data_IF_778543917968
#
_entry.id   IF_778543917968
#
_cell.length_a   1.000
_cell.length_b   1.000
_cell.length_c   1.000
_cell.angle_alpha   90.00
_cell.angle_beta   90.00
_cell.angle_gamma   90.00
#
_symmetry.space_group_name_H-M   'P 1'
#
loop_
_entity.id
_entity.type
_entity.pdbx_description
1 polymer ?
#
# COMPACT_ATOMS: atom_id res chain seq x y z
N UNK A 1 -6.08 -33.61 -6.06
CA UNK A 1 -7.11 -33.42 -4.71
C UNK A 1 -6.57 -31.28 -4.57
N UNK A 2 -7.37 -30.53 -5.15
CA UNK A 2 -7.45 -29.61 -4.67
C UNK A 2 -7.48 -28.87 -3.40
N UNK A 3 -6.25 -29.10 -2.59
CA UNK A 3 -6.05 -28.50 -1.04
C UNK A 3 -6.49 -27.38 -1.13
N UNK A 4 -7.76 -26.66 -1.12
CA UNK A 4 -8.22 -25.14 -0.60
C UNK A 4 -7.98 -25.27 0.67
N UNK A 5 -6.67 -25.21 1.16
CA UNK A 5 -6.22 -24.35 2.13
C UNK A 5 -6.16 -23.03 2.28
N UNK A 6 -6.83 -22.36 2.92
CA UNK A 6 -6.82 -21.00 2.71
C UNK A 6 -5.49 -20.23 3.26
N UNK A 7 -4.69 -20.15 2.71
CA UNK A 7 -3.02 -19.20 2.86
C UNK A 7 -3.42 -18.13 3.54
N UNK A 8 -4.82 -17.75 3.94
CA UNK A 8 -4.89 -16.50 4.65
C UNK A 8 -5.14 -16.64 6.37
N UNK A 9 -4.39 -16.14 7.36
CA UNK A 9 -4.80 -16.50 8.51
C UNK A 9 -4.58 -15.06 9.54
N UNK A 10 -4.83 -14.76 10.87
CA UNK A 10 -4.37 -14.13 10.94
C UNK A 10 -3.49 -14.42 12.34
N UNK A 11 -2.75 -12.94 12.90
CA UNK A 11 -1.66 -13.37 13.77
C UNK A 11 -1.72 -11.82 14.32
N UNK A 12 -1.82 -11.55 15.64
CA UNK A 12 -1.66 -10.25 16.25
C UNK A 12 -2.48 -9.47 16.11
N UNK A 13 -3.77 -10.00 15.32
CA UNK A 13 -5.06 -9.28 14.83
C UNK A 13 -4.95 -8.80 13.71
N UNK A 14 -4.03 -8.98 12.69
CA UNK A 14 -3.54 -8.43 11.47
C UNK A 14 -3.63 -9.68 10.65
N UNK A 15 -3.98 -9.48 9.33
CA UNK A 15 -4.34 -10.81 8.34
C UNK A 15 -2.69 -11.41 7.86
N UNK A 16 -2.24 -12.02 8.06
CA UNK A 16 -0.92 -12.59 7.25
C UNK A 16 -1.80 -14.24 6.24
N UNK A 17 -0.67 -13.55 4.84
CA UNK A 17 -0.85 -14.95 4.20
C UNK A 17 0.52 -16.04 3.83
N UNK A 18 0.56 -17.16 3.83
CA UNK A 18 2.24 -17.74 2.93
C UNK A 18 2.22 -17.54 1.63
N UNK A 19 3.12 -17.07 1.14
CA UNK A 19 3.55 -17.24 -0.51
C UNK A 19 4.69 -18.12 0.06
N UNK A 20 5.22 -18.56 -1.31
CA UNK A 20 6.55 -19.18 -1.66
C UNK A 20 7.55 -18.78 -2.23
N UNK A 21 8.64 -18.82 -1.86
CA UNK A 21 9.59 -18.85 -2.25
C UNK A 21 10.89 -19.32 -2.05
N UNK A 22 11.89 -19.86 -3.47
CA UNK A 22 12.64 -20.36 -3.16
C UNK A 22 12.56 -22.47 -2.54
N UNK A 23 11.20 -22.99 -2.83
CA UNK A 23 10.62 -23.87 -2.52
C UNK A 23 11.16 -23.64 -0.13
N UNK A 24 10.37 -22.53 -0.13
CA UNK A 24 10.32 -22.36 1.15
C UNK A 24 9.02 -21.29 1.15
N UNK A 25 7.67 -21.71 2.58
CA UNK A 25 6.96 -21.12 2.51
C UNK A 25 7.11 -19.95 3.72
N UNK A 26 7.07 -18.90 2.84
CA UNK A 26 7.45 -17.44 4.20
C UNK A 26 5.90 -16.91 4.13
N UNK A 27 5.93 -16.83 5.67
CA UNK A 27 4.73 -15.81 6.09
C UNK A 27 5.01 -14.50 5.91
N UNK A 28 3.37 -13.75 5.43
CA UNK A 28 3.90 -12.24 5.40
C UNK A 28 2.53 -11.96 6.13
N UNK A 29 2.74 -10.43 6.59
CA UNK A 29 1.22 -9.67 6.23
C UNK A 29 0.73 -8.97 5.33
N UNK A 30 -0.46 -9.33 4.90
CA UNK A 30 -1.09 -8.68 3.98
C UNK A 30 -2.42 -8.36 3.97
N UNK A 31 -2.29 -7.39 5.32
CA UNK A 31 -3.43 -6.65 5.57
C UNK A 31 -2.81 -5.20 5.16
N UNK A 32 -3.90 -4.21 5.09
CA UNK A 32 -3.32 -3.27 4.74
C UNK A 32 -3.15 -2.08 5.60
N UNK A 33 -3.70 -1.97 6.81
CA UNK A 33 -2.68 -1.56 7.73
C UNK A 33 -1.32 -1.56 7.69
N UNK A 34 -0.63 -2.59 7.08
CA UNK A 34 0.81 -2.87 6.79
C UNK A 34 1.18 -2.28 5.44
N UNK A 35 0.31 -2.44 4.43
CA UNK A 35 0.40 -1.75 3.73
C UNK A 35 0.34 0.07 3.44
N UNK A 36 -0.31 0.61 3.95
CA UNK A 36 -0.42 1.78 4.16
C UNK A 36 1.04 2.43 5.11
N UNK A 37 1.53 2.26 5.97
CA UNK A 37 2.57 2.09 6.73
C UNK A 37 3.97 2.05 5.72
N UNK A 38 3.62 1.16 4.62
CA UNK A 38 5.22 0.99 3.66
C UNK A 38 4.82 2.28 2.97
N UNK A 39 3.64 2.18 2.30
CA UNK A 39 3.31 3.60 1.43
C UNK A 39 3.89 4.85 2.15
N UNK A 40 3.53 4.58 3.36
CA UNK A 40 4.32 6.15 4.10
C UNK A 40 5.68 5.91 4.11
N UNK A 41 5.76 5.02 5.11
CA UNK A 41 7.39 4.98 5.36
C UNK A 41 8.55 5.11 3.54
N UNK A 42 7.98 4.37 2.63
CA UNK A 42 8.67 4.92 1.32
C UNK A 42 8.64 5.81 0.56
N UNK A 43 7.30 6.94 0.82
CA UNK A 43 7.34 8.17 0.86
C UNK A 43 7.77 9.20 1.61
N UNK A 44 8.14 9.02 2.79
CA UNK A 44 9.26 9.34 3.21
C UNK A 44 10.43 10.00 2.91
N UNK A 45 10.92 11.20 2.52
CA UNK A 45 12.27 11.63 2.10
C UNK A 45 13.47 11.70 3.11
N UNK A 46 12.52 11.54 4.40
CA UNK A 46 13.88 12.48 5.56
C UNK A 46 14.57 10.50 5.89
N UNK A 47 13.84 9.51 6.01
CA UNK A 47 14.18 8.38 6.18
C UNK A 47 15.33 7.81 5.11
N UNK A 48 16.14 7.30 5.60
CA UNK A 48 17.30 6.85 5.44
C UNK A 48 17.17 5.34 4.33
N UNK A 49 17.46 5.05 3.24
CA UNK A 49 17.25 3.99 2.73
C UNK A 49 17.52 2.46 3.84
N UNK A 50 18.61 2.48 4.15
CA UNK A 50 18.72 1.43 5.06
C UNK A 50 17.79 1.05 6.26
N UNK A 51 17.03 2.25 6.63
CA UNK A 51 16.44 2.56 8.03
C UNK A 51 14.66 2.02 7.11
N UNK A 52 14.65 2.16 5.75
CA UNK A 52 13.28 2.03 5.59
C UNK A 52 13.13 0.87 5.04
N UNK A 53 14.16 0.13 4.69
CA UNK A 53 14.44 -1.35 4.52
C UNK A 53 14.23 -2.53 5.66
N UNK A 54 14.82 -1.65 6.92
CA UNK A 54 14.86 -2.87 7.65
C UNK A 54 13.36 -2.17 8.67
N UNK A 55 12.43 -1.40 8.84
CA UNK A 55 11.68 -0.92 8.68
C UNK A 55 10.29 -1.72 8.01
N UNK A 56 10.55 -1.30 6.62
CA UNK A 56 9.65 -2.77 6.05
C UNK A 56 9.75 -3.99 6.19
N UNK A 57 11.13 -4.73 6.53
CA UNK A 57 11.60 -6.10 7.05
C UNK A 57 10.27 -6.49 8.52
N UNK A 58 10.61 -5.61 9.50
CA UNK A 58 9.54 -5.17 10.49
C UNK A 58 8.49 -5.32 10.47
N UNK A 59 7.63 -4.47 9.13
CA UNK A 59 6.12 -4.51 8.58
C UNK A 59 5.97 -5.70 7.99
N UNK A 60 6.41 -6.15 6.77
CA UNK A 60 6.07 -7.32 6.39
C UNK A 60 5.90 -8.66 6.76
N UNK A 61 7.03 -9.09 7.62
CA UNK A 61 7.34 -10.36 8.47
C UNK A 61 6.95 -10.89 9.77
N UNK A 62 5.88 -11.56 10.02
CA UNK A 62 5.49 -11.66 11.43
C UNK A 62 7.18 -12.02 12.11
N UNK A 63 8.09 -13.05 11.57
CA UNK A 63 9.15 -13.20 12.33
C UNK A 63 10.29 -12.57 11.28
N UNK A 64 10.60 -11.26 11.48
CA UNK A 64 11.52 -11.03 10.61
C UNK A 64 13.20 -11.34 10.94
N UNK A 65 13.35 -12.21 11.95
CA UNK A 65 14.56 -12.12 12.39
C UNK A 65 14.73 -14.22 11.60
N UNK A 66 13.34 -14.65 11.64
CA UNK A 66 13.53 -16.08 11.18
C UNK A 66 14.05 -15.76 10.03
N UNK A 67 13.23 -14.99 9.04
CA UNK A 67 13.46 -14.49 7.34
C UNK A 67 14.64 -14.29 7.69
N UNK A 68 15.70 -13.35 7.84
CA UNK A 68 16.92 -12.29 8.05
C UNK A 68 18.09 -13.79 8.43
N UNK A 69 17.83 -14.73 9.26
CA UNK A 69 18.46 -16.08 9.41
C UNK A 69 18.66 -17.33 8.45
N UNK A 70 17.75 -17.01 7.34
CA UNK A 70 17.89 -18.04 6.11
C UNK A 70 18.40 -17.71 5.05
N UNK A 71 19.07 -18.50 4.60
CA UNK A 71 20.30 -18.38 3.25
C UNK A 71 19.19 -18.44 2.25
N UNK A 72 19.09 -17.22 1.39
CA UNK A 72 18.31 -17.14 0.33
C UNK A 72 19.25 -16.64 -0.86
N UNK A 73 18.69 -17.33 -1.73
CA UNK A 73 19.88 -17.03 -3.28
C UNK A 73 19.44 -15.82 -3.79
N UNK A 74 18.22 -15.12 -3.57
CA UNK A 74 17.71 -14.22 -4.34
C UNK A 74 16.58 -13.59 -3.18
N UNK A 75 16.70 -12.90 -1.73
CA UNK A 75 15.55 -12.15 -1.38
C UNK A 75 15.71 -11.05 -2.31
N UNK A 76 15.80 -10.40 -2.57
CA UNK A 76 16.05 -8.86 -3.35
C UNK A 76 14.82 -9.44 -4.31
N UNK A 77 14.38 -10.14 -4.72
CA UNK A 77 13.24 -10.71 -5.61
C UNK A 77 12.33 -10.57 -4.85
N UNK A 78 12.44 -11.39 -3.63
CA UNK A 78 11.23 -11.83 -2.43
C UNK A 78 10.53 -10.41 -1.81
N UNK A 79 12.06 -9.47 -2.00
CA UNK A 79 11.84 -8.38 -1.22
C UNK A 79 11.02 -7.24 -2.17
N UNK A 80 11.14 -6.46 -3.50
CA UNK A 80 10.47 -6.11 -4.51
C UNK A 80 9.22 -6.65 -4.70
N UNK A 81 9.15 -7.71 -5.11
CA UNK A 81 7.84 -8.56 -4.96
C UNK A 81 6.68 -8.37 -3.98
N UNK A 82 7.26 -8.70 -2.67
CA UNK A 82 6.34 -8.29 -1.99
C UNK A 82 5.61 -6.95 -1.35
N UNK A 83 7.00 -6.05 -1.99
CA UNK A 83 6.49 -4.49 -1.79
C UNK A 83 5.48 -4.07 -2.83
N UNK A 84 5.51 -4.66 -4.04
CA UNK A 84 4.37 -4.74 -5.23
C UNK A 84 3.64 -5.26 -4.94
N UNK A 85 3.38 -6.09 -4.29
CA UNK A 85 2.20 -7.13 -4.59
C UNK A 85 0.84 -6.78 -3.29
N UNK A 86 1.80 -6.06 -2.44
CA UNK A 86 1.18 -5.71 -1.07
C UNK A 86 0.69 -4.50 -0.62
N UNK A 87 1.57 -3.45 -1.36
CA UNK A 87 1.61 -2.26 -1.29
C UNK A 87 1.05 -1.39 -2.55
N UNK A 88 1.24 -1.36 -3.75
CA UNK A 88 1.61 -1.53 -5.15
C UNK A 88 3.38 -0.68 -5.58
N UNK A 89 4.06 -0.92 -4.80
CA UNK A 89 5.65 -0.34 -4.51
C UNK A 89 6.47 -0.78 -5.50
N UNK A 90 6.88 -0.18 -6.71
CA UNK A 90 7.47 -0.79 -7.31
C UNK A 90 9.13 -0.34 -7.06
N UNK A 91 9.74 -1.44 -6.63
CA UNK A 91 11.47 -1.47 -6.20
C UNK A 91 12.34 -1.49 -7.24
N UNK A 92 12.11 -2.36 -7.88
CA UNK A 92 12.58 -2.51 -8.98
C UNK A 92 12.93 -2.33 -10.32
N UNK A 93 11.61 -0.91 -10.71
CA UNK A 93 11.27 -0.86 -12.20
C UNK A 93 10.50 -2.61 -13.03
N UNK A 94 10.52 -3.23 -12.15
CA UNK A 94 9.36 -4.17 -12.85
C UNK A 94 8.26 -4.28 -13.31
N UNK A 95 7.35 -3.10 -12.75
CA UNK A 95 6.25 -2.33 -13.14
C UNK A 95 6.14 -1.28 -13.68
N UNK A 96 7.33 -0.27 -14.11
CA UNK A 96 7.03 0.81 -14.67
C UNK A 96 6.29 1.01 -15.49
N UNK A 97 5.54 1.85 -15.30
CA UNK A 97 4.38 2.51 -16.52
C UNK A 97 2.98 1.34 -15.98
N UNK A 98 2.90 0.38 -15.27
CA UNK A 98 1.63 0.45 -14.55
C UNK A 98 0.58 1.01 -13.58
N UNK A 99 1.37 2.03 -13.45
CA UNK A 99 0.81 3.02 -12.49
C UNK A 99 -0.53 3.30 -13.06
N UNK A 100 -1.44 2.71 -12.35
CA UNK A 100 -2.64 3.43 -12.98
C UNK A 100 -3.35 5.22 -12.46
N UNK A 101 -3.89 5.97 -12.92
CA UNK A 101 -4.34 7.16 -12.00
C UNK A 101 -4.46 7.13 -10.76
N UNK A 102 -4.25 8.27 -9.96
CA UNK A 102 -4.39 8.33 -8.58
C UNK A 102 -5.78 9.09 -8.52
N UNK A 103 -6.51 7.98 -7.51
CA UNK A 103 -7.78 8.72 -6.95
C UNK A 103 -7.81 8.75 -5.58
N UNK A 104 -6.83 8.25 -4.96
CA UNK A 104 -7.03 8.89 -3.56
C UNK A 104 -5.62 9.03 -3.24
N UNK A 105 -5.22 9.88 -2.36
CA UNK A 105 -4.25 10.26 -1.34
C UNK A 105 -4.16 9.63 0.09
N UNK A 106 -3.47 8.51 0.52
CA UNK A 106 -4.17 7.79 1.64
C UNK A 106 -4.02 8.33 3.19
N UNK A 107 -2.74 9.34 3.04
CA UNK A 107 -2.67 10.60 3.91
C UNK A 107 -3.31 11.58 4.03
N UNK A 108 -3.66 12.32 2.96
CA UNK A 108 -4.62 13.40 2.97
C UNK A 108 -5.80 13.67 3.11
N UNK A 109 -6.06 11.93 2.49
CA UNK A 109 -7.59 11.74 2.69
C UNK A 109 -7.87 10.89 4.17
N UNK A 110 -6.72 10.90 4.40
CA UNK A 110 -7.04 9.86 6.24
C UNK A 110 -8.20 10.06 6.72
N UNK A 111 -8.91 11.62 7.33
CA UNK A 111 -10.48 11.47 7.63
C UNK A 111 -11.18 11.65 6.96
N UNK A 112 -11.55 12.29 5.52
CA UNK A 112 -12.26 11.66 4.76
C UNK A 112 -12.84 10.07 4.67
N UNK A 113 -11.67 9.64 4.55
CA UNK A 113 -11.58 8.02 4.43
C UNK A 113 -12.59 7.36 5.49
N UNK A 114 -11.78 7.55 7.18
CA UNK A 114 -12.36 7.25 8.16
C UNK A 114 -14.02 7.99 8.48
N UNK A 115 -13.98 9.32 7.77
CA UNK A 115 -15.48 9.49 8.45
C UNK A 115 -16.63 8.83 7.08
N UNK A 116 -15.95 8.23 6.09
CA UNK A 116 -16.74 7.84 5.04
C UNK A 116 -17.07 6.07 5.43
N UNK A 117 -15.80 5.71 5.71
CA UNK A 117 -15.86 4.44 6.25
C UNK A 117 -16.89 3.95 7.22
N UNK A 118 -16.96 5.19 8.40
CA UNK A 118 -18.23 4.63 9.52
C UNK A 118 -19.14 5.12 8.99
N UNK A 119 -19.54 6.31 8.01
CA UNK A 119 -21.06 6.50 7.77
C UNK A 119 -21.35 5.36 6.85
N UNK A 120 -20.42 4.74 5.63
CA UNK A 120 -20.81 3.68 5.21
C UNK A 120 -21.04 2.22 5.77
N UNK A 121 -20.12 1.80 6.86
CA UNK A 121 -20.17 0.53 6.70
C UNK A 121 -20.05 0.04 8.82
N UNK A 122 -19.97 1.45 9.35
CA UNK A 122 -20.10 1.82 10.71
C UNK A 122 -19.27 1.09 11.60
N UNK A 123 -17.82 1.08 10.84
CA UNK A 123 -16.72 0.70 11.18
C UNK A 123 -15.16 1.40 11.17
N UNK A 124 -14.78 1.84 11.66
CA UNK A 124 -12.80 2.53 11.61
C UNK A 124 -12.70 1.82 10.62
N UNK A 125 -11.58 2.71 9.67
CA UNK A 125 -10.63 2.87 8.83
C UNK A 125 -9.82 1.59 9.36
N UNK A 126 -9.12 2.33 10.57
CA UNK A 126 -7.86 1.05 11.46
C UNK A 126 -8.22 -0.23 11.72
N UNK A 127 -9.84 -0.74 12.16
CA UNK A 127 -10.04 -2.20 12.24
C UNK A 127 -10.41 -2.67 10.91
N UNK A 128 -10.86 -2.31 9.90
CA UNK A 128 -10.79 -2.14 8.39
C UNK A 128 -9.83 -2.95 7.47
N UNK A 129 -8.70 -1.52 7.75
CA UNK A 129 -7.37 -2.17 7.46
C UNK A 129 -6.69 -3.47 7.88
N UNK A 130 -6.92 -3.81 8.90
CA UNK A 130 -6.00 -4.85 9.57
C UNK A 130 -6.78 -6.02 9.27
N UNK A 131 -8.10 -6.06 9.05
CA UNK A 131 -8.45 -7.46 8.45
C UNK A 131 -8.54 -7.39 6.80
N UNK A 132 -8.62 -6.56 5.85
CA UNK A 132 -8.29 -6.58 4.56
C UNK A 132 -7.02 -6.39 4.03
N UNK A 133 -7.02 -7.32 2.98
CA UNK A 133 -5.92 -6.81 1.71
C UNK A 133 -5.86 -5.37 1.60
N UNK A 134 -4.72 -5.06 0.94
CA UNK A 134 -4.83 -3.77 -0.02
C UNK A 134 -5.74 -3.44 -0.64
N UNK A 135 -5.85 -4.17 -1.74
CA UNK A 135 -6.82 -4.05 -2.62
C UNK A 135 -8.38 -4.47 -2.13
N UNK A 136 -8.56 -5.02 -1.10
CA UNK A 136 -10.42 -5.27 -0.36
C UNK A 136 -10.11 -3.79 -0.08
N UNK A 137 -9.88 -3.26 1.05
CA UNK A 137 -9.79 -2.19 1.57
C UNK A 137 -9.67 -0.85 0.53
N UNK A 138 -9.34 -0.99 -0.12
CA UNK A 138 -9.07 -0.01 -1.76
C UNK A 138 -10.00 0.07 -2.25
N UNK A 139 -10.81 -0.99 -2.36
CA UNK A 139 -12.53 -1.44 -3.14
C UNK A 139 -13.54 -1.10 -1.95
N UNK A 140 -13.06 -1.22 -0.41
CA UNK A 140 -14.23 -0.72 0.10
C UNK A 140 -14.25 0.74 0.50
N UNK A 141 -13.04 1.78 -0.10
CA UNK A 141 -13.26 3.30 -0.02
C UNK A 141 -13.85 3.34 -1.33
N UNK A 142 -13.23 2.93 -2.67
CA UNK A 142 -14.04 2.62 -3.51
C UNK A 142 -15.48 3.06 -3.85
N UNK A 143 -15.75 2.06 -3.02
CA UNK A 143 -17.54 2.02 -3.03
C UNK A 143 -18.19 2.21 -2.24
N UNK A 144 -17.66 3.72 -1.21
CA UNK A 144 -18.30 4.65 -0.40
C UNK A 144 -19.03 5.84 -1.28
N UNK A 145 -20.46 5.54 -0.45
CA UNK A 145 -21.94 6.31 -1.21
C UNK A 145 -21.17 7.72 -1.71
N UNK A 146 -21.95 8.36 -3.11
CA UNK A 146 -21.48 9.97 -3.45
C UNK A 146 -21.53 11.26 -2.22
N UNK A 147 -22.41 11.03 -1.67
CA UNK A 147 -22.96 11.60 -0.65
C UNK A 147 -22.14 11.70 0.91
N UNK A 148 -20.97 10.62 0.87
CA UNK A 148 -19.90 10.64 1.67
C UNK A 148 -18.93 11.41 0.87
N UNK A 149 -17.56 12.14 1.99
CA UNK A 149 -16.47 12.99 1.53
C UNK A 149 -15.77 12.08 0.28
N UNK A 150 -15.83 10.83 0.16
CA UNK A 150 -14.64 10.14 -0.07
C UNK A 150 -15.85 9.80 -1.36
N UNK A 151 -16.81 9.55 -1.41
CA UNK A 151 -17.56 9.36 -2.57
C UNK A 151 -17.77 10.51 -3.36
N UNK A 152 -17.58 11.75 -2.71
CA UNK A 152 -17.57 12.89 -3.81
C UNK A 152 -16.20 13.20 -4.20
N UNK A 153 -15.05 13.02 -2.98
CA UNK A 153 -13.96 12.93 -3.69
C UNK A 153 -13.45 12.13 -5.12
N UNK A 154 -13.83 10.97 -4.98
CA UNK A 154 -13.99 10.40 -5.83
C UNK A 154 -14.45 10.31 -7.30
N UNK A 155 -15.97 10.69 -7.38
CA UNK A 155 -15.96 10.99 -8.07
C UNK A 155 -15.72 12.27 -9.14
N UNK A 156 -15.28 13.38 -7.92
CA UNK A 156 -14.69 14.34 -9.00
C UNK A 156 -13.59 14.64 -9.36
N UNK A 157 -12.69 13.52 -9.24
CA UNK A 157 -11.21 13.60 -9.51
C UNK A 157 -11.02 12.29 -10.32
N UNK A 158 -12.40 11.69 -10.76
CA UNK A 158 -12.02 10.28 -11.93
C UNK A 158 -13.19 10.75 -13.25
N UNK A 159 -14.59 11.42 -12.74
CA UNK A 159 -15.51 11.65 -13.58
C UNK A 159 -14.95 12.80 -14.79
N UNK A 160 -15.75 12.36 -15.62
CA UNK A 160 -15.45 13.38 -17.13
C UNK A 160 -16.41 14.71 -16.83
N UNK A 161 -16.29 15.75 -17.48
CA UNK A 161 -16.65 16.90 -17.83
C UNK A 161 -18.11 16.92 -17.80
N UNK A 162 -19.08 17.11 -17.28
CA UNK A 162 -20.38 17.27 -18.48
C UNK A 162 -20.45 18.11 -19.40
N UNK A 163 -20.92 17.82 -20.90
CA UNK A 163 -20.71 18.75 -22.19
C UNK A 163 -21.53 19.52 -21.93
N UNK A 164 -20.65 20.69 -22.21
CA UNK A 164 -21.50 22.10 -22.25
C UNK A 164 -22.10 21.99 -23.08
N UNK A 165 -23.25 22.64 -22.83
CA UNK A 165 -24.93 23.03 -23.61
C UNK A 165 -24.64 24.43 -23.34
N UNK A 166 -26.27 24.93 -24.15
CA UNK A 166 -26.66 26.15 -23.55
C UNK A 166 -27.54 25.94 -22.42
N UNK A 167 -27.97 25.15 -21.80
CA UNK A 167 -29.18 24.99 -20.65
C UNK A 167 -28.06 24.47 -19.74
N UNK A 168 -27.03 24.08 -19.52
CA UNK A 168 -25.85 23.58 -18.56
C UNK A 168 -24.98 23.87 -17.58
N UNK A 169 -24.57 25.30 -18.27
CA UNK A 169 -23.54 26.04 -17.72
C UNK A 169 -23.35 26.06 -16.77
N UNK A 170 -24.61 26.42 -16.00
CA UNK A 170 -24.27 26.41 -14.49
C UNK A 170 -24.27 25.15 -13.87
N UNK A 171 -23.98 23.93 -14.00
CA UNK A 171 -23.77 22.67 -13.66
C UNK A 171 -22.20 22.32 -14.06
N UNK A 172 -21.76 22.53 -14.89
CA UNK A 172 -20.43 22.80 -15.65
C UNK A 172 -19.40 23.30 -14.64
N UNK A 173 -19.96 24.85 -14.58
CA UNK A 173 -19.22 25.40 -13.71
C UNK A 173 -18.86 24.81 -12.51
N UNK A 174 -20.11 24.50 -11.77
CA UNK A 174 -20.68 23.89 -10.73
C UNK A 174 -19.26 22.41 -10.22
N UNK A 175 -19.93 21.75 -11.84
CA UNK A 175 -18.53 20.51 -11.56
C UNK A 175 -16.66 20.77 -11.67
N UNK A 176 -16.58 22.06 -12.35
CA UNK A 176 -15.32 22.70 -12.44
C UNK A 176 -15.15 23.05 -11.19
N UNK A 177 -15.83 23.83 -10.56
CA UNK A 177 -15.30 23.88 -8.85
C UNK A 177 -14.98 23.32 -7.85
N UNK A 178 -15.52 22.03 -7.98
CA UNK A 178 -15.81 20.72 -7.18
C UNK A 178 -14.65 19.85 -7.56
N UNK A 179 -14.73 19.39 -8.92
CA UNK A 179 -13.04 19.37 -9.53
C UNK A 179 -11.68 20.07 -8.89
N UNK A 180 -11.64 21.21 -9.12
CA UNK A 180 -10.74 21.79 -8.50
C UNK A 180 -10.53 22.01 -7.01
N UNK A 181 -11.64 21.91 -6.35
CA UNK A 181 -11.80 21.11 -4.46
C UNK A 181 -11.29 20.21 -4.26
N UNK A 182 -11.45 18.99 -5.24
CA UNK A 182 -11.27 17.79 -4.45
C UNK A 182 -9.74 17.15 -5.27
N UNK A 183 -9.42 17.76 -6.03
CA UNK A 183 -7.91 17.89 -6.70
C UNK A 183 -6.93 17.65 -5.93
N UNK A 184 -6.64 15.99 -6.09
CA UNK A 184 -4.98 15.66 -5.27
C UNK A 184 -3.84 16.95 -5.48
N UNK A 185 -2.94 17.21 -4.78
CA UNK A 185 -1.55 17.76 -4.79
C UNK A 185 -0.62 16.82 -6.00
N UNK A 186 -0.15 17.34 -6.66
CA UNK A 186 1.04 17.08 -7.80
C UNK A 186 1.92 16.27 -6.99
N UNK A 187 2.36 15.05 -7.06
CA UNK A 187 3.40 14.03 -6.40
C UNK A 187 4.77 14.89 -6.77
N UNK A 188 5.72 14.95 -5.85
CA UNK A 188 6.91 15.11 -6.46
C UNK A 188 7.77 13.71 -6.70
N UNK A 189 8.78 13.56 -7.80
CA UNK A 189 9.33 12.51 -8.28
C UNK A 189 9.79 12.02 -7.32
N UNK A 190 9.51 10.32 -7.36
CA UNK A 190 9.94 9.50 -6.23
C UNK A 190 11.17 8.93 -6.34
N UNK A 191 12.49 8.86 -6.00
CA UNK A 191 13.77 8.13 -6.28
C UNK A 191 14.10 7.22 -5.10
N UNK A 192 13.33 7.29 -4.37
CA UNK A 192 13.43 6.52 -2.87
C UNK A 192 13.41 4.88 -3.34
N UNK A 193 12.61 5.13 -4.04
CA UNK A 193 12.06 3.57 -4.16
C UNK A 193 13.19 2.13 -4.50
N UNK A 194 13.50 2.69 -5.71
CA UNK A 194 15.17 2.19 -6.40
C UNK A 194 16.14 1.55 -5.25
N UNK A 195 16.40 2.94 -4.09
CA UNK A 195 17.53 2.77 -3.39
C UNK A 195 16.96 2.04 -1.71
N UNK A 196 16.15 1.85 -1.68
CA UNK A 196 15.47 1.00 -0.52
C UNK A 196 15.36 -0.36 -0.98
N UNK A 197 15.74 -0.99 -2.27
CA UNK A 197 15.50 -2.36 -3.12
C UNK A 197 16.94 -3.00 -3.14
N UNK A 198 17.85 -1.81 -3.24
CA UNK A 198 19.39 -2.15 -3.46
C UNK A 198 20.09 -2.62 -2.08
N UNK A 199 19.46 -1.43 -1.29
CA UNK A 199 20.00 -1.80 0.21
C UNK A 199 19.24 -2.58 0.91
N UNK A 200 18.53 -3.58 0.75
CA UNK A 200 17.51 -4.85 0.45
C UNK A 200 18.34 -5.94 0.74
N UNK A 201 19.37 -6.03 -0.15
CA UNK A 201 20.20 -6.84 0.11
C UNK A 201 21.70 -6.86 0.74
N UNK A 202 21.84 -5.98 0.52
CA UNK A 202 23.05 -5.58 1.31
C UNK A 202 23.08 -5.50 3.07
N UNK A 203 22.06 -4.61 3.44
CA UNK A 203 21.26 -4.94 5.15
C UNK A 203 21.07 -6.12 5.49
N UNK A 204 20.56 -6.99 4.41
CA UNK A 204 20.05 -8.53 4.85
C UNK A 204 21.33 -9.40 5.03
N UNK A 205 22.57 -9.05 4.16
CA UNK A 205 23.61 -9.68 4.60
C UNK A 205 24.29 -9.28 5.63
N UNK A 206 23.72 -8.01 5.65
CA UNK A 206 24.62 -7.14 7.48
C UNK A 206 24.11 -8.13 8.56
N UNK A 207 22.70 -8.19 8.29
CA UNK A 207 21.69 -8.54 9.41
C UNK A 207 21.89 -9.97 9.98
N UNK A 208 22.35 -11.04 8.71
CA UNK A 208 22.72 -12.03 8.85
C UNK A 208 24.21 -12.43 9.57
N UNK A 209 25.17 -11.68 9.08
CA UNK A 209 26.65 -11.59 9.58
C UNK A 209 26.60 -10.84 11.24
N UNK A 210 25.59 -10.30 11.58
CA UNK A 210 25.48 -9.82 13.09
C UNK A 210 25.27 -10.67 13.67
N UNK A 211 24.35 -11.58 13.40
CA UNK A 211 23.85 -12.47 14.39
C UNK A 211 24.21 -13.46 14.08
N UNK A 212 25.65 -14.03 13.62
CA UNK A 212 26.30 -15.08 13.57
C UNK A 212 27.99 -14.13 14.67
N UNK A 213 27.85 -13.26 14.46
CA UNK A 213 29.22 -12.64 15.83
C UNK A 213 28.39 -12.16 16.97
N UNK A 214 27.32 -12.83 17.48
CA UNK A 214 26.63 -12.38 18.71
C UNK A 214 26.28 -13.57 19.37
N UNK A 215 26.64 -15.23 18.77
CA UNK A 215 27.46 -16.06 19.44
C UNK A 215 28.14 -15.97 20.10
#
# INVERSE_FOLDING_TARGET
MATLRSDIGYLDGCRFRVVEHEGQPVRVYDDADTALRLIALFRDTEVEPGVKQWCAMQLLFPDPRAVAEHEWEDFGSLFSRLLWEMAGIDADDSHAGEEGPRWVDWEADADYIEASLWRTYGQPSAAMARQLSFREYARMVSLCPHDTPMGQAIYYRTADEPRAGRYNQDEVARFRKMKRAWALEPRAADDGYRLASNAASDAFRGIAAAAERGM
#
